data_IF_308855946790
#
_entry.id   IF_308855946790
#
_cell.length_a   1.000
_cell.length_b   1.000
_cell.length_c   1.000
_cell.angle_alpha   90.00
_cell.angle_beta   90.00
_cell.angle_gamma   90.00
#
_symmetry.space_group_name_H-M   'P 1'
#
loop_
_entity.id
_entity.type
_entity.pdbx_description
1 polymer ?
#
# COMPACT_ATOMS: atom_id res chain seq x y z
N UNK A 1 8.26 -15.87 -40.76
CA UNK A 1 9.28 -15.46 -39.69
C UNK A 1 9.82 -16.02 -38.23
N UNK A 2 10.04 -16.93 -38.08
CA UNK A 2 10.19 -17.58 -36.21
C UNK A 2 11.48 -17.36 -36.21
N UNK A 3 12.06 -16.16 -35.85
CA UNK A 3 13.40 -16.00 -35.92
C UNK A 3 14.01 -16.07 -34.40
N UNK A 4 14.90 -17.05 -33.67
CA UNK A 4 14.46 -17.58 -32.70
C UNK A 4 15.32 -16.34 -31.38
N UNK A 5 16.11 -15.43 -32.22
CA UNK A 5 17.14 -14.87 -32.47
C UNK A 5 16.72 -12.95 -31.80
N UNK A 6 15.04 -13.20 -32.01
CA UNK A 6 13.88 -12.00 -32.03
C UNK A 6 13.51 -12.53 -30.76
N UNK A 7 13.17 -13.68 -30.11
CA UNK A 7 12.42 -14.06 -28.88
C UNK A 7 13.60 -13.60 -27.81
N UNK A 8 15.01 -14.15 -28.08
CA UNK A 8 16.15 -13.92 -26.81
C UNK A 8 16.03 -12.30 -26.52
N UNK A 9 16.16 -12.00 -27.52
CA UNK A 9 16.12 -10.05 -27.21
C UNK A 9 15.26 -9.98 -26.79
N UNK A 10 13.98 -9.91 -26.83
CA UNK A 10 12.66 -9.72 -26.09
C UNK A 10 12.62 -10.23 -24.85
N UNK A 11 13.23 -11.21 -24.63
CA UNK A 11 12.82 -11.67 -23.28
C UNK A 11 13.81 -11.10 -22.41
N UNK A 12 15.37 -10.86 -22.93
CA UNK A 12 16.09 -9.95 -22.03
C UNK A 12 15.81 -8.22 -21.93
N UNK A 13 14.80 -8.08 -22.73
CA UNK A 13 14.41 -6.33 -22.63
C UNK A 13 13.42 -6.97 -20.83
N UNK A 14 12.39 -7.79 -21.03
CA UNK A 14 11.59 -7.86 -20.06
C UNK A 14 12.23 -8.07 -18.76
N UNK A 15 13.28 -8.65 -18.25
CA UNK A 15 14.08 -8.95 -17.27
C UNK A 15 14.52 -7.17 -16.67
N UNK A 16 14.71 -6.42 -17.16
CA UNK A 16 15.15 -5.13 -16.81
C UNK A 16 13.97 -4.27 -16.61
N UNK A 17 12.87 -4.42 -16.77
CA UNK A 17 11.96 -3.64 -15.96
C UNK A 17 11.79 -3.82 -14.69
N UNK A 18 12.03 -2.93 -13.85
CA UNK A 18 11.68 -2.49 -12.78
C UNK A 18 10.36 -2.81 -12.14
N UNK A 19 10.06 -4.12 -11.02
CA UNK A 19 8.44 -4.52 -10.27
C UNK A 19 8.26 -3.15 -9.95
N UNK A 20 7.47 -2.65 -10.95
CA UNK A 20 6.41 -1.47 -10.00
C UNK A 20 5.43 -2.46 -9.60
N UNK A 21 5.72 -2.73 -7.99
CA UNK A 21 4.44 -3.63 -7.53
C UNK A 21 3.33 -2.16 -6.80
N UNK A 22 2.75 -1.87 -6.98
CA UNK A 22 1.72 -1.51 -6.15
C UNK A 22 1.33 -1.53 -4.83
N UNK A 23 1.45 -0.44 -4.22
CA UNK A 23 1.46 -0.96 -2.44
C UNK A 23 -0.12 -1.08 -2.03
N UNK A 24 -0.25 -2.48 -1.99
CA UNK A 24 -1.93 -2.43 -1.48
C UNK A 24 -2.19 -2.44 -0.03
N UNK A 25 -3.06 -1.05 0.24
CA UNK A 25 -3.72 -0.39 1.17
C UNK A 25 -4.74 -1.21 1.92
N UNK A 26 -4.57 -1.60 3.05
CA UNK A 26 -5.48 -2.57 4.15
C UNK A 26 -5.77 -1.51 5.11
N UNK A 27 -7.12 -1.72 5.80
CA UNK A 27 -7.81 -1.03 7.22
C UNK A 27 -8.84 -1.84 7.67
N UNK A 28 -8.62 -1.73 9.08
CA UNK A 28 -9.51 -2.83 9.49
C UNK A 28 -10.16 -1.82 11.23
N UNK A 29 -11.13 -2.00 11.31
CA UNK A 29 -11.46 -1.47 12.20
C UNK A 29 -11.46 -2.31 13.40
N UNK A 30 -10.57 -2.91 14.52
CA UNK A 30 -11.03 -3.44 15.61
C UNK A 30 -11.10 -3.13 16.98
N UNK A 31 -11.47 -2.29 16.67
CA UNK A 31 -12.45 -1.37 18.15
C UNK A 31 -13.74 -1.42 17.89
N UNK A 32 -14.56 -2.12 16.85
CA UNK A 32 -15.90 -1.99 16.63
C UNK A 32 -16.88 -2.38 17.83
N UNK A 33 -16.68 -3.13 18.89
CA UNK A 33 -17.29 -2.89 20.08
C UNK A 33 -17.35 -1.69 21.19
N UNK A 34 -16.24 -0.58 20.39
CA UNK A 34 -16.05 0.72 21.37
C UNK A 34 -16.93 1.72 20.64
N UNK A 35 -17.42 2.59 21.66
CA UNK A 35 -18.30 4.19 21.25
C UNK A 35 -16.97 4.50 19.70
N UNK A 36 -15.58 4.58 20.20
CA UNK A 36 -14.61 4.91 19.16
C UNK A 36 -14.65 3.90 18.06
N UNK A 37 -14.91 2.78 17.54
CA UNK A 37 -14.72 2.35 16.58
C UNK A 37 -16.34 2.49 15.78
N UNK A 38 -17.14 2.42 16.77
CA UNK A 38 -18.48 2.56 15.51
C UNK A 38 -18.86 4.33 15.55
N UNK A 39 -18.25 5.32 16.02
CA UNK A 39 -17.76 6.75 15.45
C UNK A 39 -16.90 6.42 14.17
N UNK A 40 -15.71 6.04 14.33
CA UNK A 40 -15.22 5.36 13.20
C UNK A 40 -15.52 4.98 12.33
N UNK A 41 -16.41 3.88 11.95
CA UNK A 41 -17.20 3.58 10.92
C UNK A 41 -18.78 4.28 10.58
N UNK A 42 -19.04 5.00 11.24
CA UNK A 42 -19.76 6.35 10.98
C UNK A 42 -20.00 7.25 10.53
N UNK A 43 -18.07 7.76 10.57
CA UNK A 43 -17.95 9.32 9.83
C UNK A 43 -16.65 9.20 9.03
N UNK A 44 -15.68 8.00 9.13
CA UNK A 44 -14.48 7.99 8.43
C UNK A 44 -15.12 6.84 7.64
N UNK A 45 -15.02 5.82 7.82
CA UNK A 45 -14.74 4.32 7.41
C UNK A 45 -13.73 3.72 6.83
N UNK A 46 -13.87 2.50 6.36
CA UNK A 46 -12.52 1.80 6.04
C UNK A 46 -11.94 1.99 4.63
N UNK A 47 -13.24 2.49 3.92
CA UNK A 47 -13.24 2.57 2.18
C UNK A 47 -12.31 4.28 2.18
N UNK A 48 -12.62 5.16 2.91
CA UNK A 48 -12.19 6.64 3.03
C UNK A 48 -10.63 6.03 3.76
N UNK A 49 -10.82 5.39 4.59
CA UNK A 49 -9.04 5.86 5.18
C UNK A 49 -8.34 4.85 3.77
N UNK A 50 -8.19 3.58 3.64
CA UNK A 50 -7.61 3.12 2.40
C UNK A 50 -7.25 4.18 1.21
N UNK A 51 -7.90 5.47 0.91
CA UNK A 51 -8.08 5.99 -0.06
C UNK A 51 -7.11 7.39 0.00
N UNK A 52 -7.27 7.47 1.49
CA UNK A 52 -6.43 9.07 1.75
C UNK A 52 -5.11 8.30 2.36
N UNK A 53 -4.83 6.92 2.69
CA UNK A 53 -3.75 6.26 2.70
C UNK A 53 -2.52 6.09 1.85
N UNK A 54 -3.24 5.70 0.70
CA UNK A 54 -2.53 6.32 -0.85
C UNK A 54 -2.22 7.70 -1.09
N UNK A 55 -3.30 8.56 -0.64
CA UNK A 55 -2.55 10.25 -1.30
C UNK A 55 -2.03 10.60 -0.50
N UNK A 56 -1.93 9.90 0.96
CA UNK A 56 -0.56 10.47 1.88
C UNK A 56 0.79 9.64 1.63
N UNK A 57 0.55 8.70 1.15
CA UNK A 57 2.10 7.74 0.28
C UNK A 57 2.34 8.58 -0.24
N UNK A 58 1.33 9.09 -1.77
CA UNK A 58 1.82 9.99 -2.71
C UNK A 58 2.80 11.29 -2.67
N UNK A 59 1.79 11.89 -1.41
CA UNK A 59 2.34 13.60 -1.12
C UNK A 59 3.27 13.20 -0.41
N UNK A 60 3.93 12.24 0.08
CA UNK A 60 5.26 12.25 1.06
C UNK A 60 6.13 11.85 0.34
N UNK A 61 5.78 11.39 -1.00
CA UNK A 61 6.76 10.97 -1.98
C UNK A 61 6.99 12.11 -2.75
N UNK A 62 6.31 12.87 -3.34
CA UNK A 62 6.23 13.99 -3.82
C UNK A 62 6.90 15.37 -3.28
N UNK A 63 6.75 15.06 -2.22
CA UNK A 63 7.56 16.41 -1.36
C UNK A 63 9.10 15.81 -0.54
N UNK A 64 9.09 14.25 -0.54
CA UNK A 64 10.72 14.04 -0.05
C UNK A 64 11.67 13.83 -1.45
N UNK A 65 11.12 13.39 -2.41
CA UNK A 65 11.91 13.41 -3.82
C UNK A 65 13.16 12.52 -3.94
N UNK A 66 12.92 11.37 -3.31
CA UNK A 66 13.65 10.45 -3.20
C UNK A 66 14.32 10.00 -4.66
N UNK A 67 15.44 9.13 -5.35
CA UNK A 67 15.51 8.90 -6.33
C UNK A 67 14.66 7.38 -5.91
N UNK A 68 14.16 6.71 -7.03
CA UNK A 68 13.52 5.61 -7.12
C UNK A 68 14.75 4.63 -6.66
N UNK A 69 15.60 4.75 -6.85
CA UNK A 69 16.83 3.53 -5.73
C UNK A 69 16.66 3.62 -4.56
N UNK A 70 16.21 4.50 -3.57
CA UNK A 70 16.62 4.75 -2.45
C UNK A 70 14.86 4.14 -2.26
N UNK A 71 13.91 3.69 -3.14
CA UNK A 71 12.20 3.69 -2.21
C UNK A 71 12.53 1.82 -2.02
N UNK A 72 12.21 1.28 -0.48
CA UNK A 72 12.05 0.55 -0.57
C UNK A 72 10.42 -0.18 -1.03
N UNK A 73 11.10 -1.21 -1.14
CA UNK A 73 9.65 -2.48 -1.60
C UNK A 73 9.16 -2.92 -0.18
N UNK A 74 7.96 -2.28 -0.68
CA UNK A 74 7.11 -2.28 0.78
C UNK A 74 5.57 -2.86 0.03
N UNK A 75 4.82 -4.54 -0.11
CA UNK A 75 4.04 -4.72 -0.92
C UNK A 75 2.44 -4.41 -0.40
N UNK A 76 2.73 -4.20 1.52
CA UNK A 76 1.43 -4.21 1.96
C UNK A 76 1.62 -3.07 3.08
N UNK A 77 0.66 -1.95 3.49
CA UNK A 77 0.26 -0.97 4.50
C UNK A 77 -0.73 -1.29 4.96
N UNK A 78 -0.71 -1.38 6.42
CA UNK A 78 -2.18 -1.92 7.02
C UNK A 78 -1.99 -1.40 8.13
N UNK A 79 -3.82 -0.62 8.74
CA UNK A 79 -4.54 0.45 9.06
C UNK A 79 -5.10 -0.59 10.31
N UNK A 80 -4.61 -0.22 11.77
CA UNK A 80 -5.58 -0.86 12.48
C UNK A 80 -6.48 0.09 13.52
N UNK A 81 -7.69 0.51 13.85
CA UNK A 81 -8.25 1.31 14.80
C UNK A 81 -8.39 0.52 15.77
N UNK A 82 -7.45 0.49 16.87
CA UNK A 82 -7.53 -0.42 18.06
C UNK A 82 -8.06 0.38 19.59
N UNK A 83 -8.68 0.11 20.37
CA UNK A 83 -9.39 0.80 21.53
C UNK A 83 -8.26 0.57 22.69
N UNK A 84 -7.69 1.48 23.20
CA UNK A 84 -6.50 2.27 24.41
C UNK A 84 -6.79 1.46 25.63
N UNK A 85 -7.56 0.59 25.68
CA UNK A 85 -7.61 -0.82 26.63
C UNK A 85 -6.65 -1.81 26.56
N UNK A 86 -5.76 -1.77 27.65
CA UNK A 86 -4.26 -2.63 27.59
C UNK A 86 -5.07 -3.79 27.30
N UNK A 87 -4.41 -4.74 26.31
CA UNK A 87 -4.50 -6.01 26.31
C UNK A 87 -3.39 -7.02 27.25
N UNK A 88 -4.96 -7.44 28.02
CA UNK A 88 -4.08 -8.33 29.18
C UNK A 88 -4.21 -9.79 28.28
N UNK A 89 -3.23 -10.07 28.80
CA UNK A 89 -3.20 -12.02 28.55
C UNK A 89 -4.67 -12.89 29.06
#
# INVERSE_FOLDING_TARGET
MKNPIFVFFLLQILTHFPSIFAVVYDAVNAAQETPGGHRFDAEIGIAYTKSIMKTINYFIWDILQYSESNRKNVPVVKLFIHSSTAQKP
#
